data_IF_275806975793
#
_entry.id   IF_275806975793
#
_cell.length_a   1.000
_cell.length_b   1.000
_cell.length_c   1.000
_cell.angle_alpha   90.00
_cell.angle_beta   90.00
_cell.angle_gamma   90.00
#
_symmetry.space_group_name_H-M   'P 1'
#
loop_
_entity.id
_entity.type
_entity.pdbx_description
1 polymer ?
#
# COMPACT_ATOMS: atom_id res chain seq x y z
N UNK A 1 -3.92 -10.91 5.00
CA UNK A 1 -3.77 -10.19 4.16
C UNK A 1 -2.78 -8.93 4.55
N UNK A 2 -2.03 -8.29 4.04
CA UNK A 2 -1.01 -7.05 4.37
C UNK A 2 -1.62 -6.32 5.18
N UNK A 3 -2.46 -5.84 5.96
CA UNK A 3 -3.17 -5.28 6.48
C UNK A 3 -2.89 -5.83 8.14
N UNK A 4 -3.58 -6.94 8.16
CA UNK A 4 -4.15 -7.84 9.46
C UNK A 4 -2.24 -8.09 9.62
N UNK A 5 -1.70 -8.32 9.07
CA UNK A 5 -0.19 -8.60 9.50
C UNK A 5 0.65 -7.17 9.67
N UNK A 6 0.51 -6.22 9.26
CA UNK A 6 0.50 -5.20 9.70
C UNK A 6 0.62 -4.16 11.18
N UNK A 7 -1.04 -4.57 11.55
CA UNK A 7 -1.96 -4.62 12.39
C UNK A 7 -1.33 -4.96 13.34
N UNK A 8 -0.60 -6.81 13.12
CA UNK A 8 -0.22 -7.38 14.44
C UNK A 8 1.28 -7.01 14.67
N UNK A 9 2.16 -6.41 13.79
CA UNK A 9 3.37 -5.70 14.11
C UNK A 9 3.50 -4.42 15.00
N UNK A 10 2.08 -3.60 14.65
CA UNK A 10 2.10 -2.08 15.16
C UNK A 10 1.47 -2.91 16.71
N UNK A 11 0.64 -3.81 16.59
CA UNK A 11 0.46 -4.23 17.95
C UNK A 11 1.47 -4.48 18.97
N UNK A 12 2.06 -5.33 18.87
CA UNK A 12 3.05 -6.33 19.27
C UNK A 12 4.48 -5.01 19.52
N UNK A 13 4.60 -3.99 18.55
CA UNK A 13 5.84 -3.47 18.86
C UNK A 13 5.31 -1.79 18.69
N UNK A 14 4.53 -1.69 19.59
CA UNK A 14 3.64 -0.62 19.97
C UNK A 14 3.92 0.55 20.46
N UNK A 15 5.06 0.51 21.33
CA UNK A 15 5.89 1.62 22.12
C UNK A 15 6.84 2.02 21.26
N UNK A 16 7.42 0.79 20.00
CA UNK A 16 8.42 1.39 18.99
C UNK A 16 7.51 2.35 17.45
N UNK A 17 6.18 2.09 17.79
CA UNK A 17 5.45 2.69 16.50
C UNK A 17 5.13 4.07 17.33
N UNK A 18 5.13 4.46 18.13
CA UNK A 18 4.99 5.78 18.99
C UNK A 18 3.33 6.02 19.50
N UNK A 19 2.62 4.82 19.50
CA UNK A 19 0.80 4.91 19.54
C UNK A 19 0.72 4.20 21.49
N UNK A 20 -0.19 4.08 22.00
CA UNK A 20 -0.59 3.48 23.20
C UNK A 20 -0.73 2.01 22.40
N UNK A 21 -1.23 1.04 23.40
CA UNK A 21 -1.72 -0.26 23.44
C UNK A 21 -3.18 -0.60 22.61
N UNK A 22 -4.03 0.46 23.30
CA UNK A 22 -5.41 0.36 22.35
C UNK A 22 -5.81 1.55 21.92
N UNK A 23 -5.11 1.57 20.59
CA UNK A 23 -5.05 2.48 19.08
C UNK A 23 -6.12 1.60 18.80
N UNK A 24 -6.78 2.55 17.79
CA UNK A 24 -8.31 2.04 16.79
C UNK A 24 -8.03 2.42 15.41
N UNK A 25 -8.83 1.29 14.72
CA UNK A 25 -8.96 1.76 13.08
C UNK A 25 -10.10 2.37 12.79
N UNK A 26 -9.61 3.75 12.29
CA UNK A 26 -11.07 4.09 11.21
C UNK A 26 -11.24 3.83 10.54
N UNK A 27 -12.27 3.54 10.27
CA UNK A 27 -12.90 3.16 8.70
C UNK A 27 -13.23 4.22 7.93
N UNK A 28 -13.80 3.92 6.76
CA UNK A 28 -14.01 4.93 5.86
C UNK A 28 -15.03 5.79 6.21
N UNK A 29 -15.83 5.83 7.28
CA UNK A 29 -16.86 6.67 7.89
C UNK A 29 -16.16 7.77 9.06
N UNK A 30 -15.64 7.03 9.39
CA UNK A 30 -14.95 7.82 10.59
C UNK A 30 -13.60 8.74 9.74
N UNK A 31 -13.12 8.47 8.36
CA UNK A 31 -12.02 9.21 7.80
C UNK A 31 -12.46 10.36 7.15
N UNK A 32 -14.16 10.17 7.05
CA UNK A 32 -14.69 11.41 6.04
C UNK A 32 -15.18 12.18 7.04
N UNK A 33 -15.61 11.66 8.10
CA UNK A 33 -15.96 12.75 9.41
C UNK A 33 -14.83 13.45 9.58
N UNK A 34 -13.64 12.88 10.30
CA UNK A 34 -12.46 13.89 10.32
C UNK A 34 -11.84 14.45 9.48
N UNK A 35 -12.40 14.04 8.05
CA UNK A 35 -11.79 15.34 6.86
C UNK A 35 -12.73 16.40 6.86
N UNK A 36 -14.04 15.99 7.31
CA UNK A 36 -15.04 17.51 7.50
C UNK A 36 -14.83 18.40 8.71
N UNK A 37 -14.45 17.88 9.81
CA UNK A 37 -14.35 17.96 11.11
C UNK A 37 -13.05 19.08 10.99
N UNK A 38 -12.48 18.80 10.17
CA UNK A 38 -10.52 19.38 9.60
C UNK A 38 -11.19 20.52 8.64
N UNK A 39 -11.81 20.32 7.55
CA UNK A 39 -12.19 21.27 6.89
C UNK A 39 -13.21 22.33 7.43
N UNK A 40 -14.27 22.16 8.45
CA UNK A 40 -14.78 23.06 9.39
C UNK A 40 -13.88 23.51 10.02
N UNK A 41 -12.50 23.46 10.67
CA UNK A 41 -11.62 23.87 11.31
C UNK A 41 -11.01 25.20 10.99
N UNK A 42 -10.45 25.04 9.11
CA UNK A 42 -9.43 25.65 8.19
C UNK A 42 -10.60 26.91 7.90
N UNK A 43 -12.13 26.58 8.22
CA UNK A 43 -12.69 27.50 6.89
C UNK A 43 -12.85 27.01 5.38
N UNK A 44 -12.80 25.78 5.60
CA UNK A 44 -12.76 25.46 4.50
C UNK A 44 -14.13 24.85 3.36
N UNK A 45 -14.94 25.07 2.40
CA UNK A 45 -15.84 24.94 1.84
C UNK A 45 -16.31 23.86 0.93
N UNK A 46 -17.08 22.77 1.89
CA UNK A 46 -17.19 21.42 1.18
C UNK A 46 -17.90 21.36 0.05
N UNK A 47 -18.53 22.54 -0.23
CA UNK A 47 -19.22 22.44 -1.86
C UNK A 47 -18.56 22.59 -2.77
N UNK A 48 -16.61 23.13 -2.51
CA UNK A 48 -15.87 23.84 -3.58
C UNK A 48 -14.75 22.79 -3.70
N UNK A 49 -14.53 21.89 -2.19
CA UNK A 49 -13.68 20.56 -2.28
C UNK A 49 -14.46 19.85 -1.59
N UNK A 50 -14.67 18.56 -2.18
CA UNK A 50 -14.93 17.46 -1.92
C UNK A 50 -14.40 16.68 -0.58
N UNK A 51 -14.94 16.45 0.59
CA UNK A 51 -13.90 15.58 1.22
C UNK A 51 -13.84 14.32 0.60
N UNK A 52 -14.83 14.21 0.03
CA UNK A 52 -14.23 12.14 -0.71
C UNK A 52 -13.03 12.59 -1.25
N UNK A 53 -12.80 13.37 -2.33
CA UNK A 53 -12.03 13.61 -3.02
C UNK A 53 -10.79 14.13 -2.51
N UNK A 54 -10.60 14.82 -1.65
CA UNK A 54 -9.59 15.16 -0.30
C UNK A 54 -9.01 13.34 0.21
N UNK A 55 -10.45 13.09 0.53
CA UNK A 55 -9.79 11.86 1.56
C UNK A 55 -9.13 10.87 0.44
N UNK A 56 -9.48 10.64 -1.07
CA UNK A 56 -8.80 9.62 -1.63
C UNK A 56 -7.60 10.24 -2.21
N UNK A 57 -7.29 11.58 -2.49
CA UNK A 57 -6.06 11.50 -2.45
C UNK A 57 -4.88 11.83 -1.27
N UNK A 58 -5.15 11.72 0.30
CA UNK A 58 -4.82 11.54 1.13
C UNK A 58 -4.29 9.53 1.06
N UNK A 59 -5.24 8.79 0.58
CA UNK A 59 -4.76 7.45 0.28
C UNK A 59 -4.02 6.98 -0.77
N UNK A 60 -3.82 7.77 -1.95
CA UNK A 60 -3.37 7.96 -2.93
C UNK A 60 -1.73 8.17 -2.37
N UNK A 61 -1.34 9.05 -1.78
CA UNK A 61 -0.03 9.52 -0.94
C UNK A 61 0.44 8.58 -0.03
N UNK A 62 -0.70 8.23 0.88
CA UNK A 62 -0.21 6.96 2.01
C UNK A 62 0.33 5.79 0.57
N UNK A 63 -0.61 5.50 0.41
CA UNK A 63 -0.27 4.08 -0.84
C UNK A 63 0.95 4.38 -1.62
N UNK A 64 1.48 5.53 -1.79
CA UNK A 64 2.95 5.56 -2.77
C UNK A 64 3.75 6.15 -1.77
N UNK A 65 3.62 6.04 0.16
CA UNK A 65 4.40 5.88 0.80
C UNK A 65 5.23 7.30 0.66
N UNK A 66 4.07 8.45 0.23
CA UNK A 66 4.07 10.30 1.04
C UNK A 66 3.74 10.65 1.73
N UNK A 67 4.51 10.88 2.85
CA UNK A 67 3.76 11.83 4.47
C UNK A 67 3.69 13.11 3.97
N UNK A 68 3.32 13.64 5.22
CA UNK A 68 2.40 14.78 4.77
C UNK A 68 3.93 16.14 4.46
N UNK A 69 4.82 16.08 5.30
CA UNK A 69 6.43 17.03 5.05
C UNK A 69 6.80 16.71 3.43
N UNK A 70 6.20 15.51 2.85
CA UNK A 70 6.99 15.50 1.21
C UNK A 70 6.14 15.55 0.43
N UNK A 71 4.96 15.99 0.65
CA UNK A 71 4.09 16.19 -0.29
C UNK A 71 4.27 17.60 -1.22
N UNK A 72 4.47 17.13 -2.37
CA UNK A 72 4.91 18.23 -3.80
C UNK A 72 3.23 18.38 -4.12
N UNK A 73 3.35 19.79 -4.71
CA UNK A 73 1.98 19.90 -4.80
C UNK A 73 1.59 20.85 -6.23
N UNK A 74 0.65 20.33 -7.13
CA UNK A 74 1.08 20.75 -8.44
C UNK A 74 -0.39 21.67 -8.73
N UNK A 75 -1.19 21.56 -8.24
CA UNK A 75 -2.53 22.40 -8.21
C UNK A 75 -2.88 23.19 -6.72
N UNK A 76 -4.03 24.23 -6.91
CA UNK A 76 -4.74 24.63 -5.62
C UNK A 76 -5.25 23.26 -4.84
N UNK A 77 -5.86 22.23 -5.69
CA UNK A 77 -6.63 21.54 -5.05
C UNK A 77 -5.81 20.36 -4.43
N UNK A 78 -4.37 19.97 -5.00
CA UNK A 78 -3.33 19.30 -3.91
C UNK A 78 -3.11 20.09 -2.21
N UNK A 79 -2.75 21.93 -2.60
CA UNK A 79 -2.26 22.50 -1.68
C UNK A 79 -3.05 22.65 -0.92
N UNK A 80 -4.13 22.48 -0.73
CA UNK A 80 -5.17 22.31 -0.02
C UNK A 80 -5.72 21.02 0.76
N UNK A 81 -5.42 19.92 0.06
CA UNK A 81 -5.29 18.57 0.63
C UNK A 81 -4.03 18.45 1.30
N UNK A 82 -3.19 18.87 0.76
CA UNK A 82 -2.02 18.46 1.97
C UNK A 82 -1.80 19.38 2.92
N UNK A 83 -2.80 20.57 3.00
CA UNK A 83 -2.43 21.01 4.81
C UNK A 83 -3.54 20.13 5.41
N UNK A 84 -4.85 19.61 4.99
CA UNK A 84 -5.63 19.09 5.46
C UNK A 84 -4.70 17.62 5.63
N UNK A 85 -4.15 16.81 4.66
CA UNK A 85 -3.56 15.72 5.21
C UNK A 85 -2.61 16.45 6.24
N UNK A 86 -1.51 17.17 6.63
CA UNK A 86 -0.40 17.28 7.58
C UNK A 86 -1.54 17.47 8.97
N UNK A 87 -3.16 17.80 8.84
CA UNK A 87 -3.85 18.24 10.36
C UNK A 87 -4.10 17.01 10.67
N UNK A 88 -4.91 16.24 9.27
CA UNK A 88 -5.33 14.77 9.37
C UNK A 88 -4.50 13.82 9.94
N UNK A 89 -3.22 13.67 9.65
CA UNK A 89 -2.06 12.72 10.49
C UNK A 89 -1.64 13.29 11.67
N UNK A 90 -1.84 14.78 12.23
CA UNK A 90 -1.87 14.87 13.58
C UNK A 90 -3.06 14.55 14.52
N UNK A 91 -4.03 14.45 14.03
CA UNK A 91 -5.32 14.62 14.95
C UNK A 91 -5.74 13.04 15.13
N UNK A 92 -5.48 11.90 14.10
CA UNK A 92 -5.39 11.04 13.99
C UNK A 92 -4.14 10.51 15.11
N UNK A 93 -3.12 10.78 15.19
CA UNK A 93 -2.08 10.78 16.42
C UNK A 93 -2.32 10.83 17.24
N UNK A 94 -3.01 12.21 17.49
CA UNK A 94 -3.29 12.80 19.01
C UNK A 94 -4.46 11.68 19.43
N UNK A 95 -5.89 11.17 18.69
CA UNK A 95 -6.75 10.32 18.91
C UNK A 95 -6.33 8.78 19.09
N UNK A 96 -5.12 8.61 18.99
CA UNK A 96 -4.16 7.33 19.16
C UNK A 96 -5.06 6.42 17.67
N UNK A 97 -5.03 6.74 16.67
CA UNK A 97 -6.03 6.13 15.90
C UNK A 97 -5.04 5.96 14.42
N UNK A 98 -5.23 5.31 13.96
CA UNK A 98 -4.55 5.04 12.40
C UNK A 98 -5.88 4.55 11.01
N UNK A 99 -5.60 4.62 10.12
CA UNK A 99 -6.48 4.34 9.06
C UNK A 99 -6.31 3.24 8.63
N UNK A 100 -6.73 2.50 7.46
CA UNK A 100 -6.25 1.48 6.57
C UNK A 100 -5.29 1.66 6.22
N UNK A 101 -4.46 2.73 5.45
CA UNK A 101 -3.23 3.13 4.52
C UNK A 101 -2.20 3.16 5.72
N UNK A 102 -2.47 3.88 6.66
CA UNK A 102 -1.39 3.97 8.30
C UNK A 102 -1.28 2.51 8.46
N UNK A 103 -2.14 1.67 8.39
CA UNK A 103 -1.05 -0.12 8.92
C UNK A 103 0.08 -0.48 7.74
N UNK A 104 -0.55 0.41 6.51
CA UNK A 104 1.00 -0.23 5.85
C UNK A 104 2.39 0.99 5.98
N UNK A 105 1.80 2.34 5.81
CA UNK A 105 2.76 3.16 6.10
C UNK A 105 3.51 3.12 7.21
N UNK A 106 2.97 3.15 8.50
CA UNK A 106 3.33 2.77 9.91
C UNK A 106 4.47 1.91 10.13
N UNK A 107 4.06 0.74 9.42
CA UNK A 107 4.93 -0.27 9.68
C UNK A 107 6.25 -0.12 8.73
N UNK A 108 6.21 0.38 7.46
CA UNK A 108 7.28 0.48 6.47
C UNK A 108 8.41 1.23 7.62
N UNK A 109 7.55 2.62 7.97
CA UNK A 109 8.50 3.49 8.61
C UNK A 109 8.28 3.41 9.55
N UNK A 110 8.15 2.13 10.63
CA UNK A 110 8.57 1.59 12.06
C UNK A 110 9.93 1.23 11.35
N UNK A 111 9.89 -0.23 10.34
CA UNK A 111 11.02 -0.71 9.90
C UNK A 111 12.50 0.13 9.65
N UNK A 112 12.05 1.22 8.86
CA UNK A 112 12.82 2.21 8.15
C UNK A 112 13.73 2.84 9.62
N UNK A 113 13.09 3.11 10.61
CA UNK A 113 13.56 3.61 12.26
C UNK A 113 14.01 3.13 12.91
N UNK A 114 13.47 2.05 12.50
CA UNK A 114 13.88 0.65 13.86
C UNK A 114 14.27 -0.47 13.25
N UNK A 115 16.13 -1.17 13.18
CA UNK A 115 16.48 -1.87 12.98
C UNK A 115 16.36 -3.23 13.43
N UNK A 116 16.47 -2.79 14.86
CA UNK A 116 16.29 -4.23 15.67
C UNK A 116 14.65 -4.48 15.48
N UNK A 117 13.80 -4.17 15.40
CA UNK A 117 12.03 -4.32 14.89
C UNK A 117 12.14 -5.04 14.08
N UNK A 118 12.83 -4.61 12.56
CA UNK A 118 12.74 -5.02 11.65
C UNK A 118 13.64 -6.17 11.32
N UNK A 119 14.87 -6.45 11.99
CA UNK A 119 16.12 -7.46 12.04
C UNK A 119 14.93 -8.83 13.01
N UNK A 120 14.21 -8.34 13.99
CA UNK A 120 13.32 -9.35 14.74
C UNK A 120 12.41 -10.02 13.63
N UNK A 121 11.83 -9.18 12.60
CA UNK A 121 10.61 -10.13 12.08
C UNK A 121 11.47 -10.63 10.64
N UNK A 122 12.73 -9.81 10.12
CA UNK A 122 13.53 -10.73 9.14
C UNK A 122 13.82 -12.02 9.87
N UNK A 123 14.02 -12.65 10.84
CA UNK A 123 14.56 -13.90 11.29
C UNK A 123 13.63 -14.81 11.90
N UNK A 124 12.21 -14.37 12.35
CA UNK A 124 11.00 -14.78 11.87
C UNK A 124 10.34 -15.19 10.82
N UNK A 125 10.50 -14.25 10.18
CA UNK A 125 10.03 -14.35 8.08
C UNK A 125 11.10 -14.63 7.49
N UNK A 126 11.77 -16.12 7.32
CA UNK A 126 12.74 -16.56 6.61
C UNK A 126 12.38 -16.68 5.18
N UNK A 127 10.61 -16.51 4.39
CA UNK A 127 10.38 -16.97 3.63
C UNK A 127 9.11 -16.42 3.41
N UNK A 128 9.18 -15.39 2.46
CA UNK A 128 8.13 -14.48 1.74
C UNK A 128 7.16 -14.64 0.78
N UNK A 129 5.83 -15.24 1.05
CA UNK A 129 5.02 -15.59 0.32
C UNK A 129 4.39 -14.34 -0.50
N UNK A 130 4.04 -13.78 -1.64
CA UNK A 130 3.01 -13.16 -1.74
C UNK A 130 1.73 -13.29 -3.21
N UNK A 131 0.81 -13.17 -2.79
CA UNK A 131 -0.35 -13.61 -3.94
C UNK A 131 -0.96 -12.20 -4.61
N UNK A 132 -1.52 -12.25 -5.71
CA UNK A 132 -2.08 -11.00 -6.58
C UNK A 132 -1.03 -10.50 -5.97
N UNK A 133 0.55 -10.66 -6.90
CA UNK A 133 1.25 -9.66 -6.74
C UNK A 133 1.11 -8.26 -7.43
N UNK A 134 0.33 -8.42 -9.15
CA UNK A 134 0.17 -7.37 -9.73
C UNK A 134 -0.40 -6.23 -8.83
N UNK A 135 -1.26 -6.66 -7.94
CA UNK A 135 -2.30 -5.36 -7.87
C UNK A 135 -1.47 -4.91 -6.05
N UNK A 136 -0.35 -5.10 -6.00
CA UNK A 136 0.07 -4.59 -4.90
C UNK A 136 0.65 -2.88 -5.01
N UNK A 137 0.50 -2.05 -3.93
CA UNK A 137 1.01 -0.61 -4.10
C UNK A 137 2.27 -0.61 -3.55
N UNK A 138 2.96 0.60 -3.86
CA UNK A 138 4.29 0.95 -3.74
C UNK A 138 4.45 0.27 -1.94
N UNK A 139 3.22 1.01 -1.09
CA UNK A 139 3.76 0.83 0.46
C UNK A 139 4.26 -0.83 0.85
N UNK A 140 3.25 -1.74 -0.04
CA UNK A 140 3.12 -2.64 0.07
C UNK A 140 4.29 -3.51 -0.63
N UNK A 141 4.79 -3.33 -1.50
CA UNK A 141 5.75 -3.49 -2.26
C UNK A 141 6.98 -3.16 -1.36
N UNK A 142 7.29 -2.27 -1.02
CA UNK A 142 8.39 -1.97 0.28
C UNK A 142 8.57 -2.46 1.61
N UNK A 143 7.05 -2.34 2.21
CA UNK A 143 7.04 -3.91 2.43
C UNK A 143 7.99 -5.35 2.46
N UNK A 144 7.66 -5.65 1.40
CA UNK A 144 8.29 -6.59 1.19
C UNK A 144 10.01 -7.02 1.06
N UNK A 145 10.30 -5.58 0.25
CA UNK A 145 11.49 -5.18 0.60
C UNK A 145 11.86 -5.55 1.95
N UNK A 146 11.62 -4.46 2.50
CA UNK A 146 12.10 -4.19 3.95
C UNK A 146 12.45 -5.73 4.29
N UNK A 147 11.60 -6.23 4.37
CA UNK A 147 11.40 -7.86 5.15
C UNK A 147 12.29 -8.94 4.55
N UNK A 148 12.66 -8.69 2.96
CA UNK A 148 13.69 -9.77 2.16
C UNK A 148 14.48 -9.28 2.15
N UNK A 149 14.81 -8.14 2.19
CA UNK A 149 16.13 -7.36 2.30
C UNK A 149 17.59 -7.08 3.15
N UNK A 150 18.62 -6.61 3.28
CA UNK A 150 19.08 -6.20 4.54
C UNK A 150 18.31 -5.70 5.68
N UNK A 151 18.86 -5.77 7.14
CA UNK A 151 20.52 -6.25 7.11
C UNK A 151 20.42 -7.57 7.49
N UNK A 152 18.99 -8.79 8.03
CA UNK A 152 19.04 -9.75 8.04
C UNK A 152 18.25 -10.71 7.11
N UNK A 153 17.53 -9.99 6.27
CA UNK A 153 16.48 -10.78 5.21
C UNK A 153 17.66 -11.74 4.05
N UNK A 154 16.96 -12.58 3.44
CA UNK A 154 17.45 -13.55 3.02
C UNK A 154 17.10 -13.41 1.66
N UNK A 155 16.74 -12.69 0.99
CA UNK A 155 15.86 -12.43 -0.40
C UNK A 155 15.32 -13.45 -0.63
N UNK A 156 14.45 -14.46 0.15
CA UNK A 156 13.86 -15.58 -0.10
C UNK A 156 12.29 -15.00 -0.80
N UNK A 157 11.78 -14.12 -1.51
CA UNK A 157 10.89 -13.99 -2.30
C UNK A 157 10.40 -14.91 -3.14
N UNK A 158 8.78 -15.32 -2.89
CA UNK A 158 8.67 -15.78 -4.07
C UNK A 158 6.61 -15.06 -3.82
N UNK A 159 6.59 -14.62 -5.24
CA UNK A 159 5.62 -13.85 -5.96
C UNK A 159 4.76 -14.46 -6.56
N UNK A 160 3.63 -14.59 -6.42
CA UNK A 160 2.55 -15.30 -7.83
C UNK A 160 1.84 -14.04 -8.14
N UNK A 161 1.20 -13.81 -9.41
CA UNK A 161 0.67 -12.75 -9.61
C UNK A 161 0.40 -12.88 -11.50
N UNK A 162 -1.21 -12.33 -11.90
CA UNK A 162 -0.74 -12.40 -13.81
C UNK A 162 -1.31 -10.61 -14.30
N UNK A 163 -0.32 -10.17 -14.72
CA UNK A 163 -0.54 -8.86 -15.23
C UNK A 163 -1.50 -8.41 -16.01
N UNK A 164 -1.81 -9.33 -17.05
CA UNK A 164 -3.61 -9.69 -17.67
C UNK A 164 -4.50 -9.42 -16.37
N UNK A 165 -4.16 -9.74 -15.38
CA UNK A 165 -5.39 -9.33 -14.15
C UNK A 165 -5.16 -8.72 -13.48
N UNK A 166 -4.33 -7.44 -13.20
CA UNK A 166 -4.49 -6.25 -12.50
C UNK A 166 -5.74 -5.27 -12.53
N UNK A 167 -6.09 -5.51 -11.90
CA UNK A 167 -7.78 -4.88 -12.23
C UNK A 167 -7.90 -3.01 -11.14
N UNK A 168 -6.88 -3.26 -10.11
CA UNK A 168 -7.01 -2.27 -8.73
C UNK A 168 -6.28 -0.95 -9.29
N UNK A 169 -5.79 -0.88 -10.14
CA UNK A 169 -5.38 0.86 -10.72
C UNK A 169 -5.77 1.94 -10.04
N UNK A 170 -6.96 2.18 -9.36
CA UNK A 170 -7.62 3.11 -9.14
C UNK A 170 -7.99 3.33 -7.87
N UNK A 171 -6.85 2.22 -6.99
CA UNK A 171 -6.61 1.07 -5.96
C UNK A 171 -5.14 1.91 -4.95
N UNK A 172 -4.41 2.48 -6.16
CA UNK A 172 -3.04 2.24 -6.35
C UNK A 172 -2.47 0.93 -6.92
N UNK A 173 -2.89 -0.51 -7.00
CA UNK A 173 -2.35 -1.28 -7.56
C UNK A 173 -1.29 -0.67 -8.62
N UNK A 174 -0.26 -1.05 -8.95
CA UNK A 174 0.75 -0.39 -9.60
C UNK A 174 2.08 -1.28 -10.22
N UNK A 175 1.41 -1.73 -11.61
CA UNK A 175 2.21 -2.92 -12.47
C UNK A 175 3.50 -2.69 -12.62
N UNK A 176 4.02 -1.58 -12.37
CA UNK A 176 5.01 -1.23 -12.12
C UNK A 176 6.19 -1.99 -11.38
N UNK A 177 5.29 -2.42 -10.09
CA UNK A 177 6.12 -3.55 -8.97
C UNK A 177 6.74 -4.26 -9.37
N UNK A 178 5.95 -5.14 -10.73
CA UNK A 178 6.17 -6.67 -10.93
C UNK A 178 7.67 -6.40 -11.80
N UNK A 179 7.94 -5.24 -12.65
CA UNK A 179 9.10 -4.73 -13.32
C UNK A 179 10.14 -4.65 -12.51
N UNK A 180 10.00 -3.65 -11.10
CA UNK A 180 10.46 -3.68 -9.96
C UNK A 180 11.23 -4.85 -9.47
N UNK A 181 10.31 -5.58 -9.33
CA UNK A 181 10.62 -7.12 -8.58
C UNK A 181 11.91 -7.71 -9.45
N UNK A 182 11.41 -7.89 -11.23
CA UNK A 182 12.29 -8.53 -12.38
C UNK A 182 13.88 -7.40 -12.16
N UNK A 183 14.20 -6.03 -11.60
CA UNK A 183 14.98 -5.55 -11.73
C UNK A 183 15.78 -5.53 -10.29
N UNK A 184 15.17 -5.34 -9.08
CA UNK A 184 15.21 -5.64 -7.88
C UNK A 184 15.72 -7.10 -7.46
N UNK A 185 15.57 -8.30 -8.11
CA UNK A 185 15.84 -9.64 -7.91
C UNK A 185 15.86 -10.32 -9.44
N UNK A 186 17.39 -9.65 -9.95
CA UNK A 186 17.80 -10.28 -11.51
C UNK A 186 17.99 -11.56 -11.25
N UNK A 187 18.69 -12.22 -10.24
CA UNK A 187 18.37 -13.25 -9.92
C UNK A 187 17.20 -14.50 -9.76
N UNK A 188 16.04 -14.07 -9.78
CA UNK A 188 14.59 -14.48 -9.58
C UNK A 188 14.60 -15.83 -10.63
N UNK A 189 14.15 -16.90 -10.51
CA UNK A 189 13.71 -17.55 -11.47
C UNK A 189 11.84 -16.99 -11.60
N UNK A 190 11.88 -16.71 -13.16
CA UNK A 190 10.20 -16.76 -13.60
C UNK A 190 10.51 -18.04 -14.18
N UNK A 191 8.76 -18.90 -13.56
CA UNK A 191 8.32 -20.02 -14.02
C UNK A 191 6.68 -19.08 -14.17
N UNK A 192 6.88 -20.14 -15.70
CA UNK A 192 4.88 -19.15 -16.55
C UNK A 192 4.29 -20.73 -15.93
N UNK A 193 2.82 -20.47 -16.35
CA UNK A 193 2.23 -21.30 -15.59
C UNK A 193 0.54 -21.19 -16.95
N UNK A 194 1.41 -21.85 -17.84
CA UNK A 194 0.03 -21.57 -19.00
C UNK A 194 -1.23 -22.62 -19.58
N UNK A 195 -0.39 -23.77 -18.49
CA UNK A 195 -1.96 -24.53 -18.58
C UNK A 195 -3.01 -24.50 -17.82
N UNK A 196 -4.09 -24.15 -18.14
CA UNK A 196 -5.58 -24.04 -17.49
C UNK A 196 -5.96 -24.91 -17.27
N UNK A 197 -6.62 -25.33 -16.15
CA UNK A 197 -7.04 -26.33 -15.33
C UNK A 197 -8.46 -25.87 -14.93
N UNK A 198 -8.88 -24.59 -15.16
CA UNK A 198 -10.32 -24.35 -14.54
C UNK A 198 -11.75 -23.87 -16.24
N UNK A 199 -11.04 -23.95 -17.14
CA UNK A 199 -12.38 -23.39 -18.28
C UNK A 199 -11.78 -24.16 -19.45
N UNK A 200 -12.98 -24.15 -20.09
CA UNK A 200 -12.75 -24.83 -21.61
C UNK A 200 -12.43 -24.15 -22.32
N UNK A 201 -11.62 -25.14 -23.92
CA UNK A 201 -10.90 -24.17 -24.63
C UNK A 201 -11.67 -22.82 -25.32
N UNK A 202 -12.88 -23.27 -25.54
CA UNK A 202 -13.93 -22.21 -26.17
C UNK A 202 -13.83 -20.97 -25.21
N UNK A 203 -13.95 -20.87 -23.79
CA UNK A 203 -13.91 -20.35 -23.00
C UNK A 203 -12.13 -19.12 -23.02
N UNK A 204 -11.27 -20.34 -23.17
CA UNK A 204 -10.12 -19.89 -23.38
C UNK A 204 -9.92 -18.95 -24.96
N UNK A 205 -10.00 -19.53 -25.41
CA UNK A 205 -10.08 -18.87 -26.95
C UNK A 205 -11.10 -17.33 -26.71
N UNK A 206 -11.94 -17.64 -26.34
CA UNK A 206 -12.58 -15.93 -26.09
C UNK A 206 -11.41 -15.09 -25.34
N UNK A 207 -11.55 -15.83 -24.13
CA UNK A 207 -10.31 -14.55 -23.29
C UNK A 207 -9.09 -14.03 -24.13
N UNK A 208 -8.61 -15.05 -24.06
CA UNK A 208 -7.16 -14.62 -25.12
C UNK A 208 -7.60 -14.03 -26.41
N UNK A 209 -8.40 -13.88 -27.08
CA UNK A 209 -9.08 -13.01 -28.43
C UNK A 209 -9.15 -11.62 -27.53
N UNK A 210 -9.54 -11.15 -26.38
CA UNK A 210 -10.07 -10.07 -25.93
C UNK A 210 -8.46 -9.41 -25.60
N UNK A 211 -7.90 -10.07 -24.79
CA UNK A 211 -6.35 -9.89 -24.12
C UNK A 211 -5.27 -9.50 -24.96
N UNK A 212 -5.52 -10.81 -26.18
CA UNK A 212 -4.23 -10.12 -27.42
C UNK A 212 -4.29 -8.48 -27.71
N UNK A 213 -5.66 -8.11 -27.78
CA UNK A 213 -5.75 -6.27 -28.08
C UNK A 213 -4.65 -5.45 -27.23
N UNK A 214 -4.08 -5.77 -26.05
CA UNK A 214 -3.47 -4.97 -25.00
C UNK A 214 -2.28 -4.77 -25.72
N UNK A 215 -1.69 -3.53 -25.72
CA UNK A 215 0.18 -3.41 -25.78
C UNK A 215 0.93 -3.62 -25.29
N UNK A 216 0.74 -3.51 -23.81
CA UNK A 216 1.59 -3.55 -22.92
C UNK A 216 1.59 -4.94 -22.00
N UNK A 217 1.93 -6.21 -22.44
CA UNK A 217 1.22 -7.08 -21.35
C UNK A 217 3.20 -8.18 -21.94
N UNK A 218 3.38 -8.80 -20.55
CA UNK A 218 4.02 -9.78 -21.20
C UNK A 218 3.49 -11.12 -21.74
N UNK A 219 4.22 -11.68 -22.58
CA UNK A 219 3.29 -12.86 -23.67
C UNK A 219 3.18 -13.75 -22.17
#
# INVERSE_FOLDING_TARGET
TFHSICARVLRIDVDAAGYQRNWVIYDTADQLALVRAIMGEMNLDTKRYSPQAIRGRISAWKNEMITPERVQTESYFQEIASRIYARYQQVLLLNNAMDFDDLLMQTVLLFRRNQDVLTKYQNRWQYILVDEFQDTNTAQYELVQLLAGPPAGKRNVFAVGDEDQSIYRFRGADYRNVQAFRKDYPDARVILLEQNYRSTQCILDAANAVIAKNRNRTP
#
